data_IF_538570752504
#
_entry.id   IF_538570752504
#
_cell.length_a   1.000
_cell.length_b   1.000
_cell.length_c   1.000
_cell.angle_alpha   90.00
_cell.angle_beta   90.00
_cell.angle_gamma   90.00
#
_symmetry.space_group_name_H-M   'P 1'
#
loop_
_entity.id
_entity.type
_entity.pdbx_description
1 polymer ?
#
# COMPACT_ATOMS: atom_id res chain seq x y z
N UNK A 1 -8.82 -6.77 10.19
CA UNK A 1 -7.93 -6.70 8.55
C UNK A 1 -6.54 -5.70 8.58
N UNK A 2 -6.63 -4.66 9.16
CA UNK A 2 -5.47 -3.68 8.53
C UNK A 2 -4.32 -4.14 9.59
N UNK A 3 -4.22 -4.52 10.68
CA UNK A 3 -3.04 -5.22 11.25
C UNK A 3 -2.83 -6.59 11.05
N UNK A 4 -3.73 -7.33 10.46
CA UNK A 4 -2.92 -8.55 9.82
C UNK A 4 -2.51 -8.20 8.78
N UNK A 5 -2.65 -7.65 7.53
CA UNK A 5 -1.61 -6.96 6.82
C UNK A 5 -0.13 -6.53 7.13
N UNK A 6 -0.21 -5.73 8.03
CA UNK A 6 1.24 -5.33 8.95
C UNK A 6 2.03 -6.39 9.22
N UNK A 7 1.02 -7.47 9.99
CA UNK A 7 1.58 -8.58 10.19
C UNK A 7 2.09 -9.30 9.56
N UNK A 8 1.39 -9.58 8.23
CA UNK A 8 1.62 -10.47 6.92
C UNK A 8 2.87 -9.33 6.25
N UNK A 9 3.11 -8.59 6.53
CA UNK A 9 4.29 -7.57 5.72
C UNK A 9 5.38 -7.99 7.03
N UNK A 10 5.27 -8.13 8.25
CA UNK A 10 6.29 -8.25 9.05
C UNK A 10 6.92 -10.04 8.88
N UNK A 11 6.29 -10.75 8.58
CA UNK A 11 6.16 -11.97 8.82
C UNK A 11 6.85 -12.60 7.10
N UNK A 12 6.62 -11.33 6.14
CA UNK A 12 7.26 -12.09 4.56
C UNK A 12 8.61 -11.26 4.80
N UNK A 13 9.36 -10.37 5.20
CA UNK A 13 10.56 -9.38 5.57
C UNK A 13 11.41 -10.45 6.28
N UNK A 14 10.48 -10.78 7.45
CA UNK A 14 11.52 -11.79 8.52
C UNK A 14 11.53 -13.16 7.96
N UNK A 15 10.63 -13.62 7.12
CA UNK A 15 11.14 -14.85 6.09
C UNK A 15 12.20 -14.73 5.18
N UNK A 16 12.18 -13.69 4.34
CA UNK A 16 13.48 -12.83 3.81
C UNK A 16 14.75 -12.87 4.43
N UNK A 17 14.54 -12.03 5.66
CA UNK A 17 15.75 -11.96 6.54
C UNK A 17 16.34 -13.29 7.40
N UNK A 18 15.36 -14.23 7.70
CA UNK A 18 16.10 -16.09 7.31
C UNK A 18 16.66 -16.16 6.74
N UNK A 19 16.07 -16.41 5.33
CA UNK A 19 16.98 -17.32 4.05
C UNK A 19 17.84 -16.35 3.64
N UNK A 20 17.81 -14.90 3.27
CA UNK A 20 18.67 -14.25 2.49
C UNK A 20 19.03 -12.96 3.46
N UNK A 21 19.37 -12.56 4.13
CA UNK A 21 19.90 -11.29 5.17
C UNK A 21 20.32 -10.31 4.20
N UNK A 22 21.60 -10.91 3.70
CA UNK A 22 22.21 -9.57 3.15
C UNK A 22 21.66 -8.90 1.61
N UNK A 23 20.61 -9.87 1.08
CA UNK A 23 19.62 -9.59 0.54
C UNK A 23 17.98 -8.25 0.83
N UNK A 24 18.08 -8.80 1.87
CA UNK A 24 17.08 -7.35 2.94
C UNK A 24 18.01 -6.17 2.81
N UNK A 25 19.04 -6.44 3.62
CA UNK A 25 19.71 -4.97 4.31
C UNK A 25 19.93 -4.10 2.51
N UNK A 26 20.43 -5.08 1.43
CA UNK A 26 20.38 -4.19 0.00
C UNK A 26 19.40 -3.69 -0.64
N UNK A 27 18.03 -4.55 -0.32
CA UNK A 27 17.03 -3.93 -0.46
C UNK A 27 16.45 -2.28 0.48
N UNK A 28 16.74 -2.62 1.65
CA UNK A 28 16.51 -1.43 2.08
C UNK A 28 17.30 -0.21 2.23
N UNK A 29 18.66 -0.18 1.88
CA UNK A 29 19.61 0.43 1.07
C UNK A 29 19.25 1.04 -0.09
N UNK A 30 18.60 0.76 -0.74
CA UNK A 30 18.17 0.98 -2.11
C UNK A 30 19.52 0.23 -3.12
N UNK A 31 20.75 -0.48 -2.43
CA UNK A 31 21.25 -1.18 -3.36
C UNK A 31 21.14 -2.30 -4.45
N UNK A 32 20.25 -2.81 -4.26
CA UNK A 32 20.13 -3.76 -5.00
C UNK A 32 19.29 -3.70 -6.49
N UNK A 33 19.94 -4.02 -7.49
CA UNK A 33 20.04 -3.87 -8.69
C UNK A 33 18.43 -4.60 -9.19
N UNK A 34 17.70 -4.77 -8.43
CA UNK A 34 16.83 -5.53 -9.05
C UNK A 34 15.19 -4.47 -8.92
N UNK A 35 14.78 -3.73 -9.41
CA UNK A 35 13.38 -2.92 -9.20
C UNK A 35 12.39 -3.46 -9.05
N UNK A 36 12.08 -4.83 -8.67
CA UNK A 36 10.75 -5.51 -7.88
C UNK A 36 11.02 -4.92 -6.35
N UNK A 37 12.45 -5.69 -5.81
CA UNK A 37 12.73 -5.03 -4.40
C UNK A 37 12.59 -3.55 -3.91
N UNK A 38 12.73 -2.42 -5.20
CA UNK A 38 12.84 -1.12 -4.30
C UNK A 38 10.94 -0.90 -4.36
N UNK A 39 10.50 -0.93 -5.50
CA UNK A 39 9.02 -1.32 -5.33
C UNK A 39 8.63 -1.95 -4.32
N UNK A 40 8.50 -3.09 -3.48
CA UNK A 40 7.97 -3.57 -2.01
C UNK A 40 8.88 -2.88 -1.43
N UNK A 41 9.63 -2.27 -1.10
CA UNK A 41 10.47 -1.72 -0.24
C UNK A 41 9.42 -0.16 0.21
N UNK A 42 9.29 0.62 -0.73
CA UNK A 42 8.14 1.51 -1.18
C UNK A 42 6.93 1.62 -0.50
N UNK A 43 5.91 0.33 -1.16
CA UNK A 43 4.95 -0.36 -0.39
C UNK A 43 5.34 -0.57 0.87
N UNK A 44 5.85 -1.26 1.50
CA UNK A 44 6.00 -1.46 2.61
C UNK A 44 5.55 -0.28 3.34
N UNK A 45 7.08 0.42 3.54
CA UNK A 45 6.81 1.82 4.20
C UNK A 45 5.60 2.62 4.22
N UNK A 46 5.00 2.98 2.95
CA UNK A 46 3.42 2.90 2.62
C UNK A 46 2.37 2.37 3.73
N UNK A 47 2.56 1.23 3.92
CA UNK A 47 1.42 0.37 4.81
C UNK A 47 2.07 0.31 5.92
N UNK A 48 3.22 0.68 6.08
CA UNK A 48 3.74 0.71 8.17
C UNK A 48 3.33 2.39 8.02
N UNK A 49 3.70 3.29 7.50
CA UNK A 49 2.80 4.87 7.68
C UNK A 49 1.46 4.82 7.91
N UNK A 50 0.61 4.31 7.16
CA UNK A 50 -0.64 3.99 7.12
C UNK A 50 -1.36 3.42 8.53
N UNK A 51 -0.61 2.28 8.96
CA UNK A 51 -0.97 1.81 10.02
C UNK A 51 -0.44 3.55 11.39
N UNK A 52 0.64 3.56 11.50
CA UNK A 52 1.01 4.51 12.52
C UNK A 52 -0.14 5.98 12.12
N UNK A 53 -0.47 6.06 10.92
CA UNK A 53 -1.83 6.97 11.06
C UNK A 53 -3.19 6.77 11.50
N UNK A 54 -3.46 5.26 11.17
CA UNK A 54 -4.19 5.00 11.76
C UNK A 54 -4.28 4.60 13.78
N UNK A 55 -3.32 4.62 14.19
CA UNK A 55 -2.72 4.26 15.69
C UNK A 55 -3.31 5.79 16.34
N UNK A 56 -1.94 6.60 15.31
CA UNK A 56 -1.90 7.59 15.93
C UNK A 56 -3.39 8.88 15.77
N UNK A 57 -4.10 8.65 15.07
CA UNK A 57 -5.33 8.89 15.08
C UNK A 57 -6.09 9.87 16.14
N UNK A 58 -6.32 8.91 17.01
CA UNK A 58 -6.95 9.21 18.35
C UNK A 58 -6.26 10.15 19.13
N UNK A 59 -5.07 10.27 19.30
CA UNK A 59 -3.89 10.87 19.94
C UNK A 59 -3.60 12.26 19.26
N UNK A 60 -3.81 12.61 18.20
CA UNK A 60 -3.59 13.58 17.30
C UNK A 60 -4.80 14.59 16.93
N UNK A 61 -6.08 14.04 17.30
CA UNK A 61 -7.28 14.46 17.06
C UNK A 61 -7.06 14.88 15.87
N UNK A 62 -7.20 14.56 14.66
CA UNK A 62 -7.08 14.66 13.43
C UNK A 62 -8.50 14.74 12.82
N UNK A 63 -8.64 16.14 11.76
CA UNK A 63 -9.86 16.05 11.14
C UNK A 63 -10.37 14.22 10.57
N UNK A 64 -11.45 14.03 10.46
CA UNK A 64 -11.72 13.13 9.61
C UNK A 64 -11.48 13.47 8.42
N UNK A 65 -11.84 14.43 7.86
CA UNK A 65 -11.57 14.55 6.28
C UNK A 65 -9.93 14.68 6.00
N UNK A 66 -9.19 15.35 6.36
CA UNK A 66 -7.69 15.29 6.84
C UNK A 66 -7.06 13.88 6.88
N UNK A 67 -7.17 12.86 7.77
CA UNK A 67 -7.40 11.74 8.17
C UNK A 67 -7.52 10.61 7.07
N UNK A 68 -8.90 10.70 6.48
CA UNK A 68 -9.31 10.47 5.00
C UNK A 68 -8.33 10.80 3.72
N UNK A 69 -7.82 11.82 3.61
CA UNK A 69 -7.36 12.07 2.69
C UNK A 69 -5.35 12.04 2.81
N UNK A 70 -4.98 11.71 3.74
CA UNK A 70 -3.66 10.87 3.80
C UNK A 70 -3.71 9.52 4.17
N UNK A 71 -4.66 8.83 4.30
CA UNK A 71 -5.10 7.16 4.55
C UNK A 71 -5.31 7.06 2.81
N UNK A 72 -5.78 7.99 2.31
CA UNK A 72 -5.68 7.45 0.46
C UNK A 72 -5.05 8.08 -0.26
N UNK A 73 -4.23 8.62 0.15
CA UNK A 73 -3.01 9.06 -0.60
C UNK A 73 -1.81 7.59 -0.73
N UNK A 74 -1.90 7.69 0.92
CA UNK A 74 -0.77 5.97 1.24
C UNK A 74 -1.50 5.58 0.33
N UNK A 75 -2.68 4.63 0.15
CA UNK A 75 -2.95 3.74 -0.99
C UNK A 75 -3.48 3.95 -2.10
N UNK A 76 -2.93 4.74 -2.71
CA UNK A 76 -2.84 5.54 -4.08
C UNK A 76 -1.20 5.12 -4.32
N UNK A 77 -0.28 4.96 -3.26
CA UNK A 77 0.88 4.69 -3.09
C UNK A 77 0.78 2.94 -3.37
N UNK A 78 0.41 2.71 -2.22
CA UNK A 78 0.66 0.91 -1.85
C UNK A 78 0.37 0.09 -3.53
N UNK A 79 -0.92 0.58 -3.59
CA UNK A 79 -1.59 -0.05 -4.63
C UNK A 79 -1.31 -0.54 -5.76
N UNK A 80 0.01 0.58 -6.33
CA UNK A 80 0.74 0.56 -7.81
C UNK A 80 2.34 0.17 -7.49
N UNK A 81 2.32 0.47 -6.15
CA UNK A 81 3.58 -0.01 -5.53
C UNK A 81 3.96 -1.90 -5.84
N UNK A 82 2.31 -2.04 -4.70
CA UNK A 82 2.52 -3.81 -4.38
C UNK A 82 2.43 -4.54 -5.98
N UNK A 83 1.73 -3.72 -7.63
CA UNK A 83 1.41 -4.04 -8.34
C UNK A 83 2.51 -4.59 -9.14
N UNK A 84 3.33 -3.38 -9.23
CA UNK A 84 4.95 -3.35 -10.19
C UNK A 84 5.64 -4.30 -9.35
N UNK A 85 5.92 -4.41 -7.62
CA UNK A 85 6.63 -5.71 -6.80
C UNK A 85 6.11 -6.86 -7.25
N UNK A 86 4.81 -6.98 -7.76
CA UNK A 86 3.97 -8.39 -8.12
C UNK A 86 5.33 -7.98 -9.45
N UNK A 87 4.34 -7.52 -10.36
CA UNK A 87 4.67 -8.20 -11.89
C UNK A 87 5.85 -8.45 -12.26
N UNK A 88 7.01 -7.63 -11.69
CA UNK A 88 8.35 -8.39 -11.82
C UNK A 88 8.99 -9.24 -11.06
N UNK A 89 8.27 -9.99 -10.17
CA UNK A 89 8.50 -11.31 -9.74
C UNK A 89 8.74 -12.06 -10.89
N UNK A 90 9.31 -13.07 -11.43
CA UNK A 90 9.00 -14.33 -12.16
C UNK A 90 8.75 -14.72 -10.73
N UNK A 91 7.81 -16.27 -10.66
CA UNK A 91 7.61 -17.18 -9.64
C UNK A 91 7.03 -18.01 -10.66
N UNK A 92 6.15 -19.14 -10.14
CA UNK A 92 5.43 -20.10 -10.27
C UNK A 92 4.29 -19.65 -10.66
N UNK A 93 3.75 -19.02 -10.19
CA UNK A 93 2.17 -18.04 -10.44
C UNK A 93 2.74 -17.29 -11.73
N UNK A 94 1.47 -18.08 -12.91
CA UNK A 94 1.60 -17.95 -14.43
C UNK A 94 0.99 -16.63 -14.36
N UNK A 95 1.96 -15.40 -15.60
CA UNK A 95 1.85 -14.08 -16.11
C UNK A 95 0.28 -13.67 -16.24
N UNK A 96 -0.76 -14.42 -16.35
CA UNK A 96 -2.41 -14.21 -16.85
C UNK A 96 -2.81 -13.85 -15.44
N UNK A 97 -2.99 -14.98 -14.29
CA UNK A 97 -3.08 -14.93 -13.25
C UNK A 97 -2.56 -13.87 -12.24
N UNK A 98 -1.24 -13.23 -12.35
CA UNK A 98 -0.89 -12.14 -11.50
C UNK A 98 -1.44 -11.07 -12.20
N UNK A 99 -1.81 -10.53 -13.43
CA UNK A 99 -1.96 -9.72 -13.98
C UNK A 99 -3.56 -9.45 -13.65
N UNK A 100 -4.35 -10.45 -13.45
CA UNK A 100 -5.50 -10.64 -13.65
C UNK A 100 -5.75 -10.19 -12.04
N UNK A 101 -5.67 -10.44 -10.86
CA UNK A 101 -5.57 -10.39 -9.68
C UNK A 101 -4.69 -8.74 -9.28
N UNK A 102 -3.48 -8.43 -9.84
CA UNK A 102 -3.36 -7.06 -9.81
C UNK A 102 -4.29 -5.81 -10.74
N UNK A 103 -5.06 -6.64 -11.62
CA UNK A 103 -6.20 -5.67 -12.54
C UNK A 103 -7.34 -5.21 -11.72
N UNK A 104 -7.85 -6.96 -10.46
CA UNK A 104 -8.89 -6.59 -9.86
C UNK A 104 -8.41 -5.33 -8.53
N UNK A 105 -7.01 -5.46 -8.41
CA UNK A 105 -6.54 -4.77 -6.75
C UNK A 105 -6.75 -3.54 -7.47
N UNK A 106 -6.20 -3.19 -8.60
CA UNK A 106 -6.36 -1.66 -8.96
C UNK A 106 -8.10 -1.18 -9.70
N UNK A 107 -8.67 -2.14 -9.93
CA UNK A 107 -9.98 -1.65 -9.92
C UNK A 107 -11.01 -1.30 -8.78
N UNK A 108 -10.53 -2.47 -7.71
CA UNK A 108 -10.74 -1.90 -6.14
C UNK A 108 -10.75 -0.75 -5.39
N UNK A 109 -9.53 -0.65 -5.69
CA UNK A 109 -8.77 0.64 -5.15
C UNK A 109 -9.44 1.81 -5.72
N UNK A 110 -9.26 1.89 -7.54
CA UNK A 110 -10.07 2.94 -7.96
C UNK A 110 -11.39 3.25 -7.77
N UNK A 111 -12.35 2.06 -7.74
CA UNK A 111 -13.79 2.34 -7.42
C UNK A 111 -13.71 3.22 -5.79
N UNK A 112 -12.94 3.00 -4.93
CA UNK A 112 -13.03 3.18 -3.31
C UNK A 112 -12.64 4.57 -3.63
N UNK A 113 -11.48 5.01 -4.48
CA UNK A 113 -11.18 6.28 -4.38
C UNK A 113 -11.80 7.34 -4.90
N UNK A 114 -12.73 6.70 -5.82
CA UNK A 114 -13.73 7.55 -7.14
C UNK A 114 -14.92 7.76 -6.16
N UNK A 115 -15.49 6.37 -4.94
CA UNK A 115 -16.50 7.08 -4.52
C UNK A 115 -16.61 7.77 -3.23
N UNK A 116 -15.44 7.94 -2.60
CA UNK A 116 -15.00 8.93 -1.76
C UNK A 116 -14.42 10.39 -2.41
N UNK A 117 -14.24 10.38 -3.21
CA UNK A 117 -14.29 11.52 -3.97
C UNK A 117 -15.64 12.21 -4.29
N UNK A 118 -16.38 11.38 -4.56
CA UNK A 118 -17.75 11.95 -4.66
C UNK A 118 -18.63 11.91 -3.82
N UNK A 119 -18.49 11.66 -2.61
CA UNK A 119 -19.27 11.83 -1.65
C UNK A 119 -18.58 12.82 -0.67
N UNK A 120 -16.95 13.69 -1.01
CA UNK A 120 -16.61 14.54 -0.54
C UNK A 120 -16.91 16.35 -1.73
N UNK A 121 -17.23 15.79 -2.58
CA UNK A 121 -18.00 16.84 -3.45
C UNK A 121 -19.61 17.46 -3.47
N UNK A 122 -19.92 16.00 -2.87
CA UNK A 122 -21.89 15.94 -2.54
C UNK A 122 -21.81 16.99 -0.83
N UNK A 123 -20.64 16.51 -0.29
CA UNK A 123 -20.71 17.26 1.26
C UNK A 123 -20.78 18.86 0.72
N UNK A 124 -19.71 19.34 0.37
CA UNK A 124 -19.14 20.56 0.23
C UNK A 124 -20.63 20.93 -0.81
N UNK A 125 -21.46 20.98 -1.57
CA UNK A 125 -22.54 21.18 -2.31
C UNK A 125 -23.70 21.61 -1.78
N UNK A 126 -23.58 20.95 -0.49
CA UNK A 126 -25.15 20.45 0.67
C UNK A 126 -24.76 21.69 1.93
N UNK A 127 -23.89 22.32 1.70
CA UNK A 127 -23.19 23.49 3.01
C UNK A 127 -23.29 24.80 2.22
N UNK A 128 -23.41 24.53 0.95
CA UNK A 128 -23.77 26.18 0.06
C UNK A 128 -24.99 26.81 -0.56
N UNK A 129 -26.01 25.74 -0.10
CA UNK A 129 -27.29 26.03 -0.27
C UNK A 129 -28.34 26.46 1.13
#
# INVERSE_FOLDING_TARGET
>A
IGAGLVAAVVVHVAGLWLTSPPDVIDALLFRSPTLFSAWGVIAMWAVLASALLAATRHRLRLRPTTWRLCHTALAAVIVPASVVHALLIEGTMGKLSKAAICALVVAAAAKVIVDRRAWVVLLRHNVQG
#
